data_IF_545304392315
#
_entry.id   IF_545304392315
#
_cell.length_a   1.000
_cell.length_b   1.000
_cell.length_c   1.000
_cell.angle_alpha   90.00
_cell.angle_beta   90.00
_cell.angle_gamma   90.00
#
_symmetry.space_group_name_H-M   'P 1'
#
loop_
_entity.id
_entity.type
_entity.pdbx_description
1 polymer ?
#
# COMPACT_ATOMS: atom_id res chain seq x y z
N UNK A 1 -10.86 -35.05 10.06
CA UNK A 1 -9.86 -34.11 10.80
C UNK A 1 -9.61 -33.04 9.64
N UNK A 2 -10.13 -31.85 9.78
CA UNK A 2 -10.38 -30.58 8.82
C UNK A 2 -9.57 -29.64 9.72
N UNK A 3 -8.55 -29.52 9.42
CA UNK A 3 -7.96 -28.50 9.44
C UNK A 3 -7.44 -27.10 9.02
N UNK A 4 -9.00 -26.44 9.05
CA UNK A 4 -9.29 -24.73 8.64
C UNK A 4 -8.21 -23.66 9.27
N UNK A 5 -7.13 -23.78 8.89
CA UNK A 5 -5.57 -23.31 8.93
C UNK A 5 -6.57 -21.62 8.06
N UNK A 6 -6.84 -21.21 9.18
CA UNK A 6 -7.93 -19.46 8.67
C UNK A 6 -6.43 -18.74 8.09
N UNK A 7 -5.91 -18.84 7.16
CA UNK A 7 -4.85 -18.00 6.46
C UNK A 7 -5.19 -16.71 6.08
N UNK A 8 -4.54 -15.70 6.96
CA UNK A 8 -5.07 -14.55 6.57
C UNK A 8 -5.40 -13.82 5.73
N UNK A 9 -6.47 -13.13 4.88
CA UNK A 9 -6.29 -12.70 3.64
C UNK A 9 -5.06 -11.98 3.39
N UNK A 10 -4.60 -12.05 1.98
CA UNK A 10 -2.98 -11.42 1.70
C UNK A 10 -2.99 -9.80 1.81
N UNK A 11 -2.34 -9.26 2.23
CA UNK A 11 -2.17 -7.64 1.86
C UNK A 11 -2.65 -7.59 0.01
N UNK A 12 -2.71 -6.34 -0.43
CA UNK A 12 -3.25 -5.15 -1.08
C UNK A 12 -2.61 -4.85 -2.11
N UNK A 13 -1.79 -3.71 -0.98
CA UNK A 13 -1.06 -2.85 -0.98
C UNK A 13 0.13 -2.80 -2.08
N UNK A 14 0.24 -3.95 -2.14
CA UNK A 14 1.78 -4.55 -3.23
C UNK A 14 1.40 -5.43 -3.71
N UNK A 15 2.35 -5.89 -5.18
CA UNK A 15 2.46 -6.95 -5.46
C UNK A 15 4.42 -7.24 -6.17
N UNK A 16 4.59 -8.35 -5.62
CA UNK A 16 6.11 -9.09 -5.86
C UNK A 16 6.39 -8.38 -7.22
N UNK A 17 7.27 -7.52 -7.32
CA UNK A 17 7.76 -7.60 -8.77
C UNK A 17 9.08 -8.86 -9.71
N UNK A 18 8.97 -9.42 -8.45
CA UNK A 18 9.99 -10.84 -9.36
C UNK A 18 8.93 -11.75 -9.32
N UNK A 19 7.51 -11.86 -9.43
CA UNK A 19 6.80 -12.79 -9.67
C UNK A 19 5.46 -12.79 -9.79
N UNK A 20 5.28 -11.41 -9.64
CA UNK A 20 3.62 -11.19 -9.74
C UNK A 20 2.36 -11.68 -8.08
N UNK A 21 3.40 -12.21 -7.47
CA UNK A 21 2.54 -12.76 -6.07
C UNK A 21 2.06 -11.73 -5.78
N UNK A 22 0.31 -12.00 -5.95
CA UNK A 22 -0.48 -11.37 -4.84
C UNK A 22 -2.10 -11.68 -5.38
N UNK A 23 -2.76 -11.72 -4.18
CA UNK A 23 -1.87 -11.29 -2.60
C UNK A 23 -0.87 -11.58 -2.03
N UNK A 24 -0.16 -10.76 -1.17
CA UNK A 24 0.93 -10.81 -0.72
C UNK A 24 0.71 -12.02 0.16
N UNK A 25 1.10 -12.61 0.70
CA UNK A 25 0.86 -13.89 1.67
C UNK A 25 2.40 -14.32 2.77
N UNK A 26 2.10 -13.89 3.55
CA UNK A 26 3.49 -13.92 4.66
C UNK A 26 4.73 -12.40 4.28
N UNK A 27 5.47 -12.17 4.88
CA UNK A 27 6.24 -10.91 5.13
C UNK A 27 6.95 -10.22 3.77
N UNK A 28 6.74 -9.33 3.58
CA UNK A 28 7.04 -8.07 2.28
C UNK A 28 9.42 -8.17 2.91
N UNK A 29 9.35 -7.88 1.31
CA UNK A 29 10.90 -7.38 1.46
C UNK A 29 11.06 -6.76 0.23
N UNK A 30 11.17 -5.13 1.30
CA UNK A 30 11.61 -3.58 0.71
C UNK A 30 12.27 -3.44 -0.02
N UNK A 31 13.03 -3.29 -1.06
CA UNK A 31 14.11 -2.52 -1.54
C UNK A 31 14.53 -1.37 -0.66
N UNK A 32 15.81 -1.45 -0.31
CA UNK A 32 15.78 0.21 0.62
C UNK A 32 16.51 1.58 -0.35
N UNK A 33 16.86 0.74 -1.65
CA UNK A 33 17.28 1.65 -2.32
C UNK A 33 16.57 2.16 -3.56
N UNK A 34 15.23 1.00 -3.97
CA UNK A 34 14.42 1.42 -5.13
C UNK A 34 12.57 1.94 -4.50
N UNK A 35 12.63 2.41 -4.16
CA UNK A 35 11.44 2.90 -3.81
C UNK A 35 10.24 2.05 -4.30
N UNK A 36 9.40 0.99 -3.82
CA UNK A 36 8.27 0.80 -4.27
C UNK A 36 8.29 -1.02 -4.86
N UNK A 37 9.60 -1.68 -4.53
CA UNK A 37 9.87 -2.16 -5.37
C UNK A 37 10.12 -3.64 -4.07
N UNK A 38 9.22 -4.45 -4.46
CA UNK A 38 8.92 -5.39 -3.00
C UNK A 38 8.73 -7.04 -3.96
N UNK A 39 9.75 -7.75 -2.32
CA UNK A 39 9.63 -9.20 -3.09
C UNK A 39 9.07 -9.83 -1.98
N UNK A 40 8.19 -11.42 -2.59
CA UNK A 40 8.35 -12.26 -1.84
C UNK A 40 9.13 -13.17 -0.85
N UNK A 41 9.33 -13.74 -0.02
CA UNK A 41 9.83 -14.59 0.49
C UNK A 41 10.82 -15.39 -0.34
N UNK A 42 10.20 -15.95 -1.55
CA UNK A 42 11.02 -16.55 -2.94
C UNK A 42 11.91 -15.81 -3.57
N UNK A 43 11.30 -14.91 -3.94
CA UNK A 43 12.31 -13.96 -4.92
C UNK A 43 13.07 -13.23 -3.21
N UNK A 44 12.91 -12.96 -2.80
CA UNK A 44 13.72 -12.72 -1.76
C UNK A 44 14.90 -13.21 -1.22
N UNK A 45 14.71 -14.77 -1.08
CA UNK A 45 15.57 -15.92 -0.95
C UNK A 45 16.52 -16.15 -2.02
N UNK A 46 15.89 -15.95 -3.54
CA UNK A 46 16.66 -16.45 -4.88
C UNK A 46 18.31 -15.58 -4.91
N UNK A 47 17.73 -14.60 -4.19
CA UNK A 47 19.48 -13.59 -3.84
C UNK A 47 19.77 -12.67 -5.62
N UNK A 48 18.49 -13.36 -6.59
CA UNK A 48 18.61 -12.65 -7.52
C UNK A 48 18.61 -11.14 -7.84
N UNK A 49 17.87 -10.69 -6.68
CA UNK A 49 17.61 -9.27 -7.16
C UNK A 49 18.89 -8.75 -5.64
N UNK A 50 19.26 -9.59 -5.00
CA UNK A 50 20.50 -8.81 -3.98
C UNK A 50 21.12 -7.33 -4.66
N UNK A 51 22.19 -8.05 -5.43
CA UNK A 51 23.06 -6.74 -5.95
C UNK A 51 22.36 -5.74 -6.41
N UNK A 52 21.36 -5.79 -7.05
CA UNK A 52 20.47 -4.68 -7.91
C UNK A 52 19.89 -3.87 -7.13
N UNK A 53 18.54 -4.45 -6.45
CA UNK A 53 17.77 -4.23 -5.50
C UNK A 53 17.78 -4.60 -4.06
N UNK A 54 18.98 -4.89 -3.47
CA UNK A 54 18.94 -4.97 -2.01
C UNK A 54 19.95 -3.40 -1.53
N UNK A 55 19.98 -3.48 -0.26
CA UNK A 55 19.61 -4.94 0.46
C UNK A 55 17.87 -4.46 1.37
N UNK A 56 16.94 -5.11 1.71
CA UNK A 56 15.71 -4.87 1.51
C UNK A 56 15.32 -5.25 3.21
N UNK A 57 14.78 -4.50 3.32
CA UNK A 57 13.57 -4.21 4.78
C UNK A 57 12.71 -5.41 5.07
N UNK A 58 12.59 -5.88 5.76
CA UNK A 58 11.35 -6.98 6.35
C UNK A 58 10.01 -6.40 7.10
N UNK A 59 8.71 -6.12 6.29
CA UNK A 59 8.03 -5.60 6.84
C UNK A 59 6.96 -6.86 6.88
N UNK A 60 6.32 -7.36 8.36
CA UNK A 60 5.34 -8.18 8.79
C UNK A 60 4.23 -8.27 7.58
N UNK A 61 3.63 -9.29 7.87
CA UNK A 61 2.61 -9.30 6.86
C UNK A 61 1.15 -8.46 8.25
N UNK A 62 1.52 -8.64 9.18
CA UNK A 62 0.47 -8.01 10.27
C UNK A 62 0.91 -6.29 10.39
N UNK A 63 1.50 -6.14 9.40
CA UNK A 63 1.64 -4.69 9.61
C UNK A 63 0.39 -3.92 8.79
N UNK A 64 -0.33 -3.14 9.13
CA UNK A 64 -1.69 -2.76 8.37
C UNK A 64 -1.10 -2.24 7.04
N UNK A 65 -1.57 -2.36 5.77
CA UNK A 65 -1.44 -1.82 4.51
C UNK A 65 -1.92 -0.65 4.77
N UNK A 66 -1.04 0.43 4.56
CA UNK A 66 -1.18 1.99 4.26
C UNK A 66 -1.46 2.14 2.95
N UNK A 67 -2.99 2.33 2.19
CA UNK A 67 -3.52 2.43 1.20
C UNK A 67 -2.73 3.48 0.18
N UNK A 68 -2.26 3.49 -1.09
CA UNK A 68 -2.12 4.47 -1.44
C UNK A 68 -2.91 6.30 -1.72
N UNK A 69 -2.50 6.89 -1.19
CA UNK A 69 -2.81 8.27 -0.53
C UNK A 69 -3.30 9.31 -1.54
N UNK A 70 -3.38 8.43 -3.05
CA UNK A 70 -3.92 9.19 -4.24
C UNK A 70 -4.49 8.01 -4.93
N UNK A 71 -5.20 7.10 -4.72
CA UNK A 71 -5.63 6.14 -5.08
C UNK A 71 -7.17 6.36 -5.76
N UNK A 72 -7.29 6.23 -7.15
CA UNK A 72 -8.09 6.72 -8.16
C UNK A 72 -9.09 5.18 -8.28
N UNK A 73 -10.48 5.30 -8.58
CA UNK A 73 -11.39 4.72 -8.43
C UNK A 73 -10.95 4.07 -10.20
N UNK A 74 -10.65 2.81 -10.44
CA UNK A 74 -10.30 2.04 -12.28
C UNK A 74 -11.94 2.33 -12.78
N UNK A 75 -13.36 1.93 -12.00
CA UNK A 75 -14.19 1.39 -12.47
C UNK A 75 -14.77 3.32 -13.52
N UNK A 76 -14.38 4.61 -12.50
CA UNK A 76 -15.26 5.79 -13.06
C UNK A 76 -14.26 7.27 -12.84
N UNK A 77 -12.85 6.84 -12.62
CA UNK A 77 -11.84 7.44 -12.80
C UNK A 77 -11.93 8.98 -11.43
N UNK A 78 -12.75 8.75 -10.45
CA UNK A 78 -12.90 9.65 -9.37
C UNK A 78 -11.62 9.18 -8.43
N UNK A 79 -11.16 10.06 -7.82
CA UNK A 79 -10.65 9.79 -6.37
C UNK A 79 -10.92 8.93 -5.31
N UNK A 80 -10.56 8.28 -4.28
CA UNK A 80 -10.92 7.56 -3.21
C UNK A 80 -9.86 7.97 -1.81
N UNK A 81 -11.16 8.77 -1.67
CA UNK A 81 -10.50 9.11 -0.02
C UNK A 81 -10.54 8.95 1.13
N UNK A 82 -11.53 7.62 1.30
CA UNK A 82 -11.42 7.13 2.35
C UNK A 82 -11.76 5.59 2.50
N UNK A 83 -13.28 5.01 2.43
CA UNK A 83 -13.59 3.52 2.34
C UNK A 83 -13.45 3.17 0.77
N UNK A 84 -12.70 2.50 0.30
CA UNK A 84 -12.96 1.51 -0.98
C UNK A 84 -12.73 0.37 -1.05
N UNK A 85 -12.20 -0.71 -1.99
CA UNK A 85 -12.60 -1.49 -2.29
C UNK A 85 -11.48 -2.09 -3.19
N UNK A 86 -10.62 -2.71 -2.75
CA UNK A 86 -9.53 -2.91 -3.62
C UNK A 86 -10.07 -5.08 -4.22
N UNK A 87 -9.73 -5.67 -5.49
CA UNK A 87 -9.43 -6.39 -6.12
C UNK A 87 -8.60 -7.41 -5.32
N UNK A 88 -8.92 -8.62 -4.95
CA UNK A 88 -8.02 -9.81 -4.28
C UNK A 88 -7.55 -10.57 -5.34
N UNK A 89 -8.01 -10.30 -6.32
CA UNK A 89 -7.21 -11.17 -7.73
C UNK A 89 -6.20 -10.17 -8.96
N UNK A 90 -6.87 -9.19 -9.00
CA UNK A 90 -6.39 -8.42 -9.88
C UNK A 90 -5.47 -6.80 -9.00
N UNK A 91 -4.00 -7.24 -9.02
CA UNK A 91 -3.16 -5.59 -8.36
C UNK A 91 -3.78 -4.49 -8.86
N UNK A 92 -3.71 -3.58 -7.96
CA UNK A 92 -3.76 -2.13 -7.77
C UNK A 92 -5.39 -1.99 -8.76
N UNK A 93 -6.25 -2.83 -9.01
CA UNK A 93 -7.91 -2.37 -9.32
C UNK A 93 -8.96 -2.29 -8.02
N UNK A 94 -9.12 -0.67 -7.81
CA UNK A 94 -9.45 -0.44 -6.77
C UNK A 94 -10.80 0.30 -6.90
N UNK A 95 -11.86 0.02 -6.22
CA UNK A 95 -13.49 1.05 -6.89
C UNK A 95 -13.84 1.50 -5.53
N UNK A 96 -13.96 3.05 -5.80
CA UNK A 96 -15.12 3.18 -5.04
C UNK A 96 -16.91 2.74 -5.00
N UNK A 97 -17.20 3.38 -3.47
CA UNK A 97 -18.43 2.38 -3.31
C UNK A 97 -19.23 2.37 -3.83
N UNK A 98 -19.52 3.63 -4.77
CA UNK A 98 -20.61 3.63 -5.91
C UNK A 98 -20.43 2.46 -7.01
N UNK A 99 -18.84 2.30 -7.46
CA UNK A 99 -19.05 1.43 -8.30
C UNK A 99 -18.65 -0.12 -8.10
N UNK A 100 -18.56 -0.26 -6.81
CA UNK A 100 -18.88 -1.54 -5.82
C UNK A 100 -19.83 -1.93 -5.57
N UNK A 101 -20.96 -0.89 -5.18
CA UNK A 101 -22.25 -1.91 -5.08
C UNK A 101 -23.06 -1.66 -6.73
N UNK A 102 -22.73 -0.58 -7.44
CA UNK A 102 -23.13 -1.51 -9.05
C UNK A 102 -22.99 -2.80 -9.54
N UNK A 103 -21.76 -3.41 -8.91
CA UNK A 103 -21.81 -5.20 -9.02
C UNK A 103 -20.76 -5.46 -10.52
N UNK A 104 -20.69 -4.57 -11.45
CA UNK A 104 -20.28 -4.74 -12.52
C UNK A 104 -19.15 -5.28 -13.12
N UNK A 105 -18.33 -4.79 -12.08
CA UNK A 105 -16.88 -5.63 -12.45
C UNK A 105 -16.80 -6.92 -11.03
N UNK A 106 -17.53 -7.39 -10.64
CA UNK A 106 -17.63 -8.42 -9.72
C UNK A 106 -17.11 -10.25 -10.46
N UNK A 107 -17.49 -10.29 -11.69
CA UNK A 107 -17.09 -11.38 -12.63
C UNK A 107 -15.99 -10.91 -13.13
N UNK A 108 -15.05 -10.07 -13.62
CA UNK A 108 -13.87 -9.77 -13.83
C UNK A 108 -12.71 -9.75 -13.06
N UNK A 109 -13.15 -9.39 -11.86
CA UNK A 109 -11.79 -8.69 -11.01
C UNK A 109 -12.56 -8.85 -9.44
N UNK A 110 -13.35 -9.46 -9.01
CA UNK A 110 -14.23 -9.75 -7.68
C UNK A 110 -13.26 -11.05 -7.51
N UNK A 111 -13.08 -11.63 -5.56
CA UNK A 111 -13.57 -10.70 -5.08
C UNK A 111 -13.21 -9.11 -4.52
N UNK A 112 -13.45 -8.50 -4.14
CA UNK A 112 -13.54 -7.27 -3.36
C UNK A 112 -12.97 -7.48 -1.80
N UNK A 113 -12.55 -6.68 -1.56
CA UNK A 113 -12.12 -6.37 -0.34
C UNK A 113 -12.34 -4.92 0.49
N UNK A 114 -12.98 -4.29 1.24
CA UNK A 114 -12.86 -3.20 1.89
C UNK A 114 -11.47 -2.67 2.24
N UNK A 115 -10.91 -1.37 2.16
CA UNK A 115 -9.51 -0.66 2.33
C UNK A 115 -10.12 0.54 2.96
N UNK A 116 -9.10 1.02 3.43
CA UNK A 116 -9.09 2.03 3.90
C UNK A 116 -8.16 3.19 3.19
N UNK A 117 -8.12 3.62 2.51
CA UNK A 117 -7.23 4.39 1.86
C UNK A 117 -7.27 6.41 2.39
N UNK A 118 -6.30 6.71 1.98
CA UNK A 118 -5.22 8.07 2.54
C UNK A 118 -6.63 8.99 1.47
N UNK A 119 -6.29 10.07 2.22
CA UNK A 119 -7.04 11.06 1.29
C UNK A 119 -5.90 12.04 1.17
N UNK A 120 -5.21 12.45 0.20
CA UNK A 120 -4.32 13.33 -0.13
C UNK A 120 -4.41 14.49 0.45
N UNK A 121 -5.20 15.08 1.05
CA UNK A 121 -5.15 16.37 2.04
C UNK A 121 -5.22 15.79 3.48
N UNK A 122 -4.51 14.50 3.81
CA UNK A 122 -4.32 14.07 4.68
C UNK A 122 -2.52 13.86 4.58
N UNK A 123 -1.78 14.21 5.56
CA UNK A 123 -0.48 13.49 6.00
C UNK A 123 -0.50 12.71 7.11
N UNK A 124 -0.44 11.34 6.72
CA UNK A 124 0.39 10.02 7.57
C UNK A 124 1.53 9.64 7.44
N UNK A 125 2.37 10.60 7.04
CA UNK A 125 3.90 10.38 7.34
C UNK A 125 4.45 11.41 8.28
N UNK A 126 4.04 12.39 8.43
CA UNK A 126 3.92 13.65 9.62
C UNK A 126 3.35 13.62 10.70
N UNK A 127 4.11 14.33 12.12
CA UNK A 127 3.03 14.74 13.00
C UNK A 127 3.81 16.26 12.98
N UNK A 128 2.70 17.32 13.54
CA UNK A 128 3.10 18.32 13.81
C UNK A 128 3.81 18.57 15.16
N UNK A 129 5.29 18.95 14.99
CA UNK A 129 6.03 19.01 16.40
C UNK A 129 5.90 19.88 17.55
N UNK A 130 4.91 20.61 17.19
CA UNK A 130 4.71 21.95 18.04
C UNK A 130 3.37 21.71 19.08
N UNK A 131 2.38 20.82 17.78
CA UNK A 131 1.19 20.87 19.07
C UNK A 131 1.01 19.36 19.01
N UNK A 132 1.66 18.48 18.15
CA UNK A 132 1.63 16.99 18.23
C UNK A 132 0.61 16.29 17.67
N UNK A 133 -0.21 17.44 17.00
CA UNK A 133 -1.75 16.28 16.01
C UNK A 133 -0.62 16.06 15.28
N UNK A 134 -1.45 14.55 14.94
CA UNK A 134 -1.51 13.52 14.09
C UNK A 134 -3.16 12.77 13.42
N UNK A 135 -2.86 12.66 12.42
CA UNK A 135 -2.40 13.28 10.97
C UNK A 135 -2.82 14.37 10.96
N UNK A 136 -1.85 15.24 9.92
CA UNK A 136 -2.06 16.62 9.50
C UNK A 136 -3.44 16.12 8.43
N UNK A 137 -4.38 17.23 9.20
CA UNK A 137 -5.29 17.54 7.59
C UNK A 137 -5.43 18.71 7.54
N UNK A 138 -5.35 19.18 5.93
CA UNK A 138 -6.07 20.24 5.63
C UNK A 138 -4.27 20.76 4.76
N UNK A 139 -4.65 22.43 4.35
CA UNK A 139 -3.78 22.78 3.50
C UNK A 139 -2.42 23.10 4.53
N UNK A 140 -1.17 21.98 3.75
CA UNK A 140 0.21 22.29 4.53
C UNK A 140 0.81 23.58 3.77
N UNK A 141 1.32 24.24 4.32
CA UNK A 141 2.46 25.14 4.05
C UNK A 141 3.82 24.96 4.60
N UNK A 142 4.28 24.26 3.60
CA UNK A 142 5.94 24.00 3.68
C UNK A 142 6.46 25.39 3.58
N UNK A 143 7.12 26.00 4.82
CA UNK A 143 8.04 26.94 4.95
C UNK A 143 9.33 26.53 4.10
N UNK A 144 10.10 27.15 3.15
CA UNK A 144 11.17 26.65 2.46
C UNK A 144 12.56 27.63 2.93
N UNK A 145 12.13 28.00 4.50
CA UNK A 145 13.54 27.94 5.48
C UNK A 145 14.13 26.56 6.41
N UNK A 146 14.56 25.78 5.40
CA UNK A 146 16.07 25.26 5.53
C UNK A 146 16.68 24.70 4.91
N UNK A 147 17.64 25.35 4.24
CA UNK A 147 18.58 25.04 3.40
C UNK A 147 20.03 25.44 4.13
N UNK A 148 20.53 25.98 5.61
CA UNK A 148 21.74 26.13 6.53
C UNK A 148 21.30 25.86 7.53
N UNK A 149 22.06 24.42 7.73
CA UNK A 149 22.50 23.68 9.17
C UNK A 149 23.51 22.81 9.23
N UNK A 150 23.93 22.16 8.48
CA UNK A 150 24.96 21.29 8.24
C UNK A 150 26.29 21.62 9.09
N UNK A 151 26.93 22.15 10.51
CA UNK A 151 27.71 22.46 11.16
C UNK A 151 28.11 21.63 11.78
N UNK A 152 29.09 20.16 12.21
CA UNK A 152 29.31 20.13 13.76
C UNK A 152 28.91 20.24 14.90
#
# INVERSE_FOLDING_TARGET
MSNTSTAKPGRLDAQCDGCGLFPFTGPLFLSTRVAGFALCKPCASSGVFATSHGPFDVQSADTPALFKANAVCDGCSVPITATGFGSTITFDFDLCPSCHASSKWNVSHGPFRQQQYHSTTVRYDTQCDGCHLFPLSGPIHLSLTDLSGFVL
#
